data_IF_298768175614
#
_entry.id   IF_298768175614
#
_cell.length_a   1.000
_cell.length_b   1.000
_cell.length_c   1.000
_cell.angle_alpha   90.00
_cell.angle_beta   90.00
_cell.angle_gamma   90.00
#
_symmetry.space_group_name_H-M   'P 1'
#
loop_
_entity.id
_entity.type
_entity.pdbx_description
1 polymer ?
#
# COMPACT_ATOMS: atom_id res chain seq x y z
N UNK A 1 2.01 7.08 -0.06
CA UNK A 1 1.82 5.89 0.07
C UNK A 1 2.77 5.84 1.57
N UNK A 2 2.54 5.68 2.91
CA UNK A 2 3.32 5.19 3.82
C UNK A 2 4.23 4.16 3.06
N UNK A 3 5.42 4.36 4.02
CA UNK A 3 6.27 2.70 3.88
C UNK A 3 6.80 2.33 4.89
N UNK A 4 7.12 0.96 5.27
CA UNK A 4 7.45 0.36 6.44
C UNK A 4 8.60 -0.69 6.51
N UNK A 5 9.31 -0.83 7.34
CA UNK A 5 10.52 -1.83 7.41
C UNK A 5 10.82 -2.24 8.78
N UNK A 6 11.48 -2.73 9.09
CA UNK A 6 11.78 -3.71 9.97
C UNK A 6 12.64 -4.56 10.24
N UNK A 7 13.68 -4.76 11.48
CA UNK A 7 14.09 -6.62 11.84
C UNK A 7 13.95 -6.74 13.44
N UNK A 8 13.82 -7.46 13.32
CA UNK A 8 12.95 -8.81 14.65
C UNK A 8 15.19 -9.59 14.35
N UNK A 9 15.56 -10.07 15.56
CA UNK A 9 16.65 -10.63 16.09
C UNK A 9 16.57 -11.58 17.03
N UNK A 10 17.26 -12.40 17.07
CA UNK A 10 16.95 -13.49 18.97
C UNK A 10 18.27 -12.73 19.39
N UNK A 11 19.12 -12.30 18.23
CA UNK A 11 20.61 -11.13 19.32
C UNK A 11 20.04 -10.27 19.45
N UNK A 12 19.57 -9.42 20.71
CA UNK A 12 19.27 -7.50 21.08
C UNK A 12 20.67 -6.74 20.35
N UNK A 13 21.72 -7.44 20.37
CA UNK A 13 22.85 -6.40 20.18
C UNK A 13 23.07 -6.07 18.57
N UNK A 14 22.42 -7.58 17.71
CA UNK A 14 22.21 -7.12 16.25
C UNK A 14 21.49 -6.16 16.48
N UNK A 15 20.26 -6.12 16.42
CA UNK A 15 19.53 -4.96 16.89
C UNK A 15 20.13 -3.36 16.72
N UNK A 16 21.04 -3.11 17.83
CA UNK A 16 21.90 -1.71 18.48
C UNK A 16 23.07 -1.67 17.42
N UNK A 17 23.46 -2.75 17.04
CA UNK A 17 24.80 -2.63 16.00
C UNK A 17 24.04 -2.20 14.43
N UNK A 18 22.98 -2.89 13.99
CA UNK A 18 22.56 -2.25 12.64
C UNK A 18 21.62 -1.08 12.65
N UNK A 19 22.17 -0.20 13.95
CA UNK A 19 21.70 1.24 13.86
C UNK A 19 21.48 2.13 12.57
N UNK A 20 22.92 2.13 12.02
CA UNK A 20 23.07 2.81 10.65
C UNK A 20 22.56 2.18 9.33
N UNK A 21 22.58 0.98 9.24
CA UNK A 21 21.38 0.72 8.28
C UNK A 21 19.76 0.61 8.54
N UNK A 22 19.23 1.08 9.34
CA UNK A 22 17.90 1.73 9.58
C UNK A 22 17.80 2.48 9.08
N UNK A 23 18.67 3.82 9.43
CA UNK A 23 18.78 5.09 8.75
C UNK A 23 19.03 5.12 7.41
N UNK A 24 19.29 4.21 6.79
CA UNK A 24 19.30 4.31 5.40
C UNK A 24 18.16 3.63 4.50
N UNK A 25 17.51 2.65 5.82
CA UNK A 25 16.00 2.18 5.30
C UNK A 25 15.21 2.93 5.43
N UNK A 26 14.98 4.14 6.51
CA UNK A 26 14.41 4.98 6.58
C UNK A 26 14.70 6.23 5.40
N UNK A 27 15.89 6.11 5.27
CA UNK A 27 16.09 7.24 3.94
C UNK A 27 15.71 6.86 2.81
N UNK A 28 15.39 5.65 2.21
CA UNK A 28 15.13 5.10 0.83
C UNK A 28 13.30 5.01 1.02
N UNK A 29 12.81 4.68 2.13
CA UNK A 29 11.52 5.35 1.84
C UNK A 29 10.88 6.53 1.94
N UNK A 30 11.79 7.80 1.84
CA UNK A 30 11.49 9.15 2.03
C UNK A 30 10.31 9.58 1.05
N UNK A 31 10.35 8.98 -0.40
CA UNK A 31 9.45 9.20 -1.37
C UNK A 31 8.25 8.85 -1.24
N UNK A 32 8.14 7.49 -0.15
CA UNK A 32 6.95 7.00 0.34
C UNK A 32 5.89 7.82 1.27
N UNK A 33 6.62 8.26 1.95
CA UNK A 33 6.21 9.39 3.19
C UNK A 33 7.18 9.71 3.56
N UNK A 34 6.55 11.50 2.75
CA UNK A 34 7.34 12.70 2.86
C UNK A 34 7.24 13.43 4.07
N UNK A 35 6.06 13.51 5.26
CA UNK A 35 5.89 14.46 5.98
C UNK A 35 6.03 13.65 7.19
N UNK A 36 6.47 12.27 7.91
CA UNK A 36 6.99 12.24 9.08
C UNK A 36 7.69 10.80 9.21
N UNK A 37 8.83 10.50 10.04
CA UNK A 37 9.61 9.28 10.10
C UNK A 37 9.73 9.41 11.70
N UNK A 38 9.08 7.99 11.82
CA UNK A 38 9.38 7.22 12.96
C UNK A 38 10.14 5.98 13.27
N UNK A 39 10.71 5.89 13.99
CA UNK A 39 11.12 4.62 14.54
C UNK A 39 11.19 3.79 15.79
N UNK A 40 10.87 2.77 16.34
CA UNK A 40 11.33 2.21 17.52
C UNK A 40 12.45 1.21 17.30
N UNK A 41 12.99 0.93 18.41
CA UNK A 41 14.14 0.20 19.08
C UNK A 41 14.21 -0.08 20.31
N UNK A 42 14.05 -1.47 20.82
CA UNK A 42 13.87 -2.14 22.02
C UNK A 42 14.26 -3.42 21.86
N UNK A 43 15.55 -3.88 22.34
CA UNK A 43 15.36 -5.30 22.08
C UNK A 43 15.81 -5.91 21.19
N UNK A 44 14.89 -6.91 20.88
CA UNK A 44 14.69 -7.73 19.66
C UNK A 44 13.67 -6.71 18.29
N UNK A 45 13.74 -5.79 18.45
CA UNK A 45 12.96 -4.78 17.60
C UNK A 45 13.75 -3.88 17.05
N UNK A 46 13.61 -3.57 15.93
CA UNK A 46 13.81 -2.33 14.91
C UNK A 46 12.01 -2.40 14.05
N UNK A 47 11.41 -1.35 14.15
CA UNK A 47 10.31 -0.74 13.18
C UNK A 47 10.80 0.34 12.98
N UNK A 48 10.56 0.56 11.69
CA UNK A 48 10.62 2.23 10.72
C UNK A 48 9.27 1.69 10.04
N UNK A 49 9.24 3.80 9.52
CA UNK A 49 7.91 4.22 9.37
C UNK A 49 7.79 5.29 8.97
N UNK A 50 8.15 5.56 7.54
CA UNK A 50 8.07 6.96 6.96
C UNK A 50 6.70 7.28 6.32
N UNK A 51 5.52 8.09 6.51
CA UNK A 51 4.52 8.50 6.53
C UNK A 51 3.67 9.58 5.44
N UNK A 52 3.06 9.41 4.54
CA UNK A 52 2.40 10.44 4.09
C UNK A 52 1.13 10.58 4.64
N UNK A 53 0.87 11.44 5.30
CA UNK A 53 -0.49 11.93 6.22
C UNK A 53 -1.45 12.28 5.56
N UNK A 54 -2.49 11.24 5.28
CA UNK A 54 -4.01 11.23 5.02
C UNK A 54 -5.01 11.75 5.85
N UNK A 55 -5.01 10.75 7.04
CA UNK A 55 -6.45 10.73 7.89
C UNK A 55 -5.39 11.16 8.98
N UNK A 56 -6.09 12.14 9.75
CA UNK A 56 -5.21 12.56 10.89
C UNK A 56 -4.23 13.21 11.41
N UNK A 57 -3.99 14.39 10.87
CA UNK A 57 -2.55 14.46 10.26
C UNK A 57 -1.43 14.88 11.31
N UNK A 58 -2.08 14.94 12.61
CA UNK A 58 -1.78 15.22 14.19
C UNK A 58 -1.04 13.97 14.86
N UNK A 59 -1.94 13.05 15.10
CA UNK A 59 -1.99 12.49 16.03
C UNK A 59 -1.85 10.77 15.45
N UNK A 60 -1.81 10.46 14.04
CA UNK A 60 -1.44 9.34 13.47
C UNK A 60 -0.16 8.53 13.35
N UNK A 61 1.22 9.59 13.88
CA UNK A 61 2.03 9.12 14.17
C UNK A 61 2.57 7.57 13.62
N UNK A 62 3.82 7.27 13.75
CA UNK A 62 4.00 5.83 13.98
C UNK A 62 5.65 5.74 13.86
N UNK A 63 6.04 4.86 14.62
CA UNK A 63 5.18 3.18 14.98
C UNK A 63 4.56 3.83 16.42
N UNK A 64 3.14 3.45 16.13
CA UNK A 64 2.14 3.68 17.26
C UNK A 64 2.18 2.17 18.35
N UNK A 65 1.97 2.77 19.70
CA UNK A 65 2.48 1.60 20.75
C UNK A 65 1.38 1.85 21.05
N UNK A 66 0.61 0.74 21.83
CA UNK A 66 -0.59 0.43 22.85
C UNK A 66 -0.14 -0.63 24.00
N UNK A 67 -0.32 -0.13 25.24
CA UNK A 67 -0.15 -0.95 26.36
C UNK A 67 -1.14 -1.60 26.57
N UNK A 68 -1.44 -2.85 26.48
CA UNK A 68 -3.11 -3.41 27.02
C UNK A 68 -3.26 -4.73 27.11
N UNK A 69 -3.80 -5.04 28.52
CA UNK A 69 -3.41 -6.42 29.56
C UNK A 69 -1.94 -6.92 29.38
N UNK A 70 -1.36 -5.94 29.74
CA UNK A 70 0.15 -6.39 30.10
C UNK A 70 1.47 -6.98 28.95
N UNK A 71 0.56 -6.31 27.91
CA UNK A 71 0.78 -6.89 26.39
C UNK A 71 1.66 -5.45 25.75
N UNK A 72 2.61 -4.88 25.37
CA UNK A 72 3.04 -3.85 24.57
C UNK A 72 2.94 -4.50 22.67
N UNK A 73 2.15 -3.39 22.09
CA UNK A 73 2.29 -3.86 20.51
C UNK A 73 2.47 -2.31 20.11
N UNK A 74 3.48 -2.96 19.25
CA UNK A 74 3.84 -1.73 18.48
C UNK A 74 3.23 -2.13 16.90
N UNK A 75 2.99 -1.25 16.14
CA UNK A 75 2.32 -1.23 14.71
C UNK A 75 3.22 0.03 14.26
N UNK A 76 3.82 -0.67 12.71
CA UNK A 76 3.85 -0.17 11.51
C UNK A 76 2.71 -0.38 10.26
N UNK A 77 2.32 0.59 9.90
CA UNK A 77 0.89 0.35 8.93
C UNK A 77 1.26 1.11 7.53
N UNK A 78 1.28 0.57 6.49
CA UNK A 78 1.14 1.18 5.20
C UNK A 78 -0.31 0.86 4.50
N UNK A 79 -1.33 1.91 4.52
CA UNK A 79 -2.57 1.44 4.27
C UNK A 79 -3.59 2.23 4.46
N UNK A 80 -5.03 2.24 4.14
CA UNK A 80 -6.42 2.89 4.25
C UNK A 80 -7.38 1.35 4.57
N UNK A 81 -7.94 1.74 6.01
CA UNK A 81 -9.06 0.92 6.64
C UNK A 81 -10.49 1.74 5.89
N UNK A 82 -10.68 1.34 5.14
CA UNK A 82 -12.30 1.27 4.92
C UNK A 82 -13.71 1.41 5.43
N UNK A 83 -13.58 0.58 6.96
CA UNK A 83 -14.75 0.44 7.58
C UNK A 83 -14.20 0.96 8.99
N UNK A 84 -13.46 1.81 9.08
CA UNK A 84 -12.90 2.41 10.43
C UNK A 84 -14.08 2.53 11.41
N UNK A 85 -15.11 3.72 10.73
CA UNK A 85 -15.88 4.06 11.31
C UNK A 85 -16.60 2.16 12.25
N UNK A 86 -17.25 1.77 11.71
CA UNK A 86 -17.62 0.24 11.99
C UNK A 86 -16.70 -0.28 13.32
N UNK A 87 -15.82 -0.19 12.38
CA UNK A 87 -14.70 -1.05 13.55
C UNK A 87 -14.39 -0.26 15.12
N UNK A 88 -14.32 1.20 14.84
CA UNK A 88 -13.93 1.86 16.14
C UNK A 88 -15.46 1.96 16.76
N UNK A 89 -16.79 1.87 16.45
CA UNK A 89 -18.00 1.53 16.94
C UNK A 89 -17.60 0.08 17.78
N UNK A 90 -17.75 -0.71 17.01
CA UNK A 90 -17.66 -2.39 17.52
C UNK A 90 -16.31 -2.25 19.02
N UNK A 91 -14.92 -1.65 18.99
CA UNK A 91 -14.07 -1.48 19.68
C UNK A 91 -14.72 -0.80 21.08
N UNK A 92 -15.50 0.08 20.88
CA UNK A 92 -15.68 1.15 21.77
C UNK A 92 -16.68 0.74 22.95
N UNK A 93 -17.43 -0.60 21.97
CA UNK A 93 -18.63 -1.34 23.04
C UNK A 93 -17.88 -2.11 23.72
N UNK A 94 -17.07 -2.57 23.46
CA UNK A 94 -15.71 -3.14 24.14
C UNK A 94 -15.23 -2.64 25.22
N UNK A 95 -14.67 -1.51 25.23
CA UNK A 95 -13.97 -0.64 26.22
C UNK A 95 -13.37 -0.03 26.03
N UNK A 96 -13.01 -0.11 24.76
CA UNK A 96 -11.61 0.11 24.16
C UNK A 96 -11.58 1.93 23.96
N UNK A 97 -10.78 2.58 24.65
CA UNK A 97 -10.58 4.46 24.33
C UNK A 97 -9.71 4.75 23.65
N UNK A 98 -10.00 5.75 22.72
CA UNK A 98 -8.99 6.23 21.59
C UNK A 98 -8.68 7.62 21.76
N UNK A 99 -7.68 8.12 21.36
CA UNK A 99 -7.25 9.40 21.38
C UNK A 99 -6.65 10.40 20.22
N UNK A 100 -7.12 9.56 19.02
CA UNK A 100 -7.09 9.74 17.17
C UNK A 100 -8.39 9.44 16.79
N UNK A 101 -8.36 9.74 15.81
CA UNK A 101 -9.33 9.24 14.80
C UNK A 101 -8.57 8.02 13.15
N UNK A 102 -7.51 8.17 13.48
CA UNK A 102 -6.81 7.33 12.67
C UNK A 102 -7.15 6.04 12.42
N UNK A 103 -7.37 5.59 11.32
CA UNK A 103 -7.23 4.03 11.03
C UNK A 103 -6.32 3.42 11.84
N UNK A 104 -5.62 3.78 11.52
CA UNK A 104 -4.33 2.99 12.49
C UNK A 104 -4.09 3.09 13.97
N UNK A 105 -4.97 3.54 14.31
CA UNK A 105 -5.21 3.23 15.92
C UNK A 105 -6.38 2.20 16.20
N UNK A 106 -7.16 2.11 15.27
CA UNK A 106 -8.91 1.12 15.03
C UNK A 106 -7.67 -0.24 14.49
N UNK A 107 -6.86 -0.05 13.71
CA UNK A 107 -6.40 -1.33 13.53
C UNK A 107 -5.37 -1.61 14.57
N UNK A 108 -4.64 -0.79 15.25
CA UNK A 108 -3.90 -1.35 16.49
C UNK A 108 -4.84 -1.70 17.80
N UNK A 109 -5.99 -1.77 18.22
CA UNK A 109 -6.66 -1.38 18.97
C UNK A 109 -7.38 -3.27 18.45
N UNK A 110 -7.55 -3.31 17.02
CA UNK A 110 -8.50 -4.38 16.42
C UNK A 110 -7.39 -5.69 16.53
N UNK A 111 -6.17 -5.38 16.94
CA UNK A 111 -5.35 -6.58 16.68
C UNK A 111 -4.86 -6.99 18.21
N UNK A 112 -5.00 -6.08 18.94
CA UNK A 112 -4.89 -5.82 20.90
C UNK A 112 -5.96 -7.11 20.91
N UNK A 113 -7.47 -6.92 20.25
CA UNK A 113 -8.74 -7.30 20.83
C UNK A 113 -8.36 -8.80 20.16
N UNK A 114 -8.37 -8.98 18.97
CA UNK A 114 -8.78 -10.12 18.03
C UNK A 114 -7.84 -10.68 17.57
N UNK A 115 -6.26 -10.09 18.04
CA UNK A 115 -5.29 -10.92 17.28
C UNK A 115 -5.02 -11.23 15.51
N UNK A 116 -5.07 -12.27 15.54
CA UNK A 116 -4.60 -12.40 13.27
C UNK A 116 -6.29 -12.50 13.12
N UNK A 117 -7.06 -12.55 14.20
CA UNK A 117 -8.53 -12.95 13.34
C UNK A 117 -9.19 -11.59 13.16
N UNK A 118 -8.80 -10.49 13.46
CA UNK A 118 -8.92 -9.26 12.93
C UNK A 118 -8.88 -8.92 11.50
N UNK A 119 -8.08 -9.72 10.93
CA UNK A 119 -8.21 -9.93 9.08
C UNK A 119 -9.34 -10.09 9.02
N UNK A 120 -10.09 -11.12 9.09
CA UNK A 120 -11.51 -10.95 8.80
C UNK A 120 -12.57 -9.86 8.79
N UNK A 121 -12.05 -8.92 9.60
CA UNK A 121 -13.05 -7.97 9.86
C UNK A 121 -12.80 -6.57 9.29
N UNK A 122 -11.42 -6.23 8.97
CA UNK A 122 -10.99 -5.54 8.28
C UNK A 122 -10.93 -5.27 6.58
N UNK A 123 -12.03 -4.25 6.01
CA UNK A 123 -12.25 -3.64 4.40
C UNK A 123 -11.21 -2.72 4.38
N UNK A 124 -10.07 -2.78 3.12
CA UNK A 124 -9.20 -1.78 3.56
C UNK A 124 -7.79 -2.53 2.30
N UNK A 125 -6.97 -1.94 2.10
CA UNK A 125 -5.77 -2.35 1.40
C UNK A 125 -5.11 -1.86 2.44
N UNK A 126 -3.88 -2.72 3.04
CA UNK A 126 -2.96 -2.68 3.88
C UNK A 126 -1.41 -3.73 3.76
N UNK A 127 -0.50 -3.00 4.03
CA UNK A 127 0.29 -4.45 4.71
C UNK A 127 1.09 -3.63 6.46
N UNK A 128 0.91 -4.54 7.19
CA UNK A 128 1.63 -3.87 8.21
C UNK A 128 2.46 -4.72 9.27
N UNK A 129 2.54 -4.23 10.19
CA UNK A 129 3.94 -5.45 10.94
C UNK A 129 3.24 -4.88 12.41
N UNK A 130 2.81 -5.63 13.30
CA UNK A 130 2.63 -5.66 15.08
C UNK A 130 3.37 -6.84 15.40
N UNK A 131 4.54 -5.97 16.24
CA UNK A 131 5.17 -6.19 17.48
C UNK A 131 5.10 -6.45 18.68
N UNK A 132 4.78 -7.67 19.50
CA UNK A 132 4.00 -7.98 20.58
C UNK A 132 5.12 -8.18 21.10
N UNK A 133 5.96 -7.32 22.34
CA UNK A 133 6.89 -6.95 22.95
C UNK A 133 6.89 -8.21 24.24
N UNK A 134 6.02 -8.75 25.08
CA UNK A 134 6.06 -9.81 25.77
C UNK A 134 6.31 -11.21 25.08
N UNK A 135 5.56 -10.90 24.30
CA UNK A 135 5.26 -12.39 23.60
C UNK A 135 6.32 -12.65 22.85
N UNK A 136 7.12 -11.66 22.46
CA UNK A 136 8.31 -12.09 21.68
C UNK A 136 7.88 -12.13 20.40
N UNK A 137 6.93 -11.40 19.53
CA UNK A 137 6.09 -12.07 17.93
C UNK A 137 5.86 -11.37 17.11
N UNK A 138 6.53 -11.16 15.84
CA UNK A 138 6.17 -10.31 14.84
C UNK A 138 4.92 -10.94 14.37
N UNK A 139 4.13 -9.97 14.36
CA UNK A 139 2.85 -10.38 12.99
C UNK A 139 3.12 -9.33 11.96
N UNK A 140 3.01 -10.28 10.39
CA UNK A 140 2.98 -9.26 9.25
C UNK A 140 1.55 -9.98 8.68
N UNK A 141 1.30 -8.85 7.77
CA UNK A 141 -0.47 -8.99 7.42
C UNK A 141 -0.17 -8.16 5.53
N UNK A 142 -0.54 -8.47 4.64
CA UNK A 142 -1.08 -8.06 3.80
C UNK A 142 -2.47 -8.14 3.27
N UNK A 143 -2.93 -7.09 2.57
CA UNK A 143 -4.40 -7.29 1.81
C UNK A 143 -4.78 -8.27 0.91
N UNK A 144 -6.02 -8.56 1.11
CA UNK A 144 -6.96 -9.72 0.23
C UNK A 144 -5.72 -9.49 -1.20
N UNK A 145 -6.22 -8.76 -2.00
CA UNK A 145 -5.44 -8.44 -3.45
C UNK A 145 -3.49 -7.71 -3.67
N UNK A 146 -3.37 -7.44 -2.23
CA UNK A 146 -2.48 -6.92 -2.23
C UNK A 146 -1.76 -5.88 -3.03
N UNK A 147 -2.74 -4.95 -2.84
CA UNK A 147 -2.16 -3.57 -3.35
C UNK A 147 -1.22 -3.01 -2.44
N UNK A 148 -1.00 -3.35 -1.23
CA UNK A 148 0.16 -2.86 -0.50
C UNK A 148 1.39 -3.76 -0.51
N UNK A 149 2.49 -2.53 -1.07
CA UNK A 149 3.81 -4.40 -0.99
C UNK A 149 4.32 -4.60 -0.06
N UNK A 150 4.72 -5.91 0.60
CA UNK A 150 5.73 -6.43 1.49
C UNK A 150 6.65 -7.26 1.16
N UNK A 151 7.88 -7.25 1.59
CA UNK A 151 8.40 -7.87 1.37
C UNK A 151 9.50 -8.14 2.62
N UNK A 152 10.18 -9.65 2.22
CA UNK A 152 11.13 -10.16 3.91
C UNK A 152 11.69 -10.94 3.70
N UNK A 153 12.64 -11.37 4.46
CA UNK A 153 13.79 -11.78 4.50
C UNK A 153 14.57 -12.76 5.41
N UNK A 154 14.68 -14.14 5.68
CA UNK A 154 14.84 -14.58 7.13
C UNK A 154 16.40 -14.52 6.63
N UNK A 155 16.96 -14.36 7.92
CA UNK A 155 18.54 -13.97 8.34
C UNK A 155 19.20 -14.51 9.32
N UNK A 156 20.00 -15.31 9.35
CA UNK A 156 20.75 -15.96 10.39
C UNK A 156 19.19 -16.34 11.65
N UNK A 157 19.42 -15.76 12.48
CA UNK A 157 18.44 -15.50 13.56
C UNK A 157 17.43 -14.58 13.81
N UNK A 158 17.16 -14.49 12.88
CA UNK A 158 16.39 -12.93 12.48
C UNK A 158 15.13 -12.81 10.83
N UNK A 159 14.58 -12.15 10.78
CA UNK A 159 13.70 -11.54 10.00
C UNK A 159 13.93 -9.84 9.53
N UNK A 160 13.88 -9.89 8.39
CA UNK A 160 14.09 -8.49 8.14
C UNK A 160 12.91 -8.08 7.22
N UNK A 161 12.17 -6.92 6.55
CA UNK A 161 11.03 -6.59 6.07
C UNK A 161 11.03 -5.49 5.95
N UNK A 162 10.63 -5.34 4.70
CA UNK A 162 9.81 -3.35 4.02
C UNK A 162 8.99 -3.70 2.55
N UNK A 163 8.59 -2.25 2.88
CA UNK A 163 7.08 -2.17 1.69
C UNK A 163 8.22 -2.51 0.38
N UNK A 164 9.87 -2.16 0.21
CA UNK A 164 10.09 -1.87 -1.03
C UNK A 164 11.90 -2.59 -0.83
N UNK A 165 12.09 -2.88 -2.10
CA UNK A 165 13.24 -4.37 -2.08
C UNK A 165 14.40 -3.23 -2.10
N UNK A 166 14.18 -2.26 -2.28
CA UNK A 166 15.44 -1.31 -2.30
C UNK A 166 15.61 -0.91 -0.98
N UNK A 167 14.66 -1.04 -0.29
CA UNK A 167 14.53 -0.47 0.93
C UNK A 167 15.45 -1.64 1.95
N UNK A 168 15.16 -3.06 1.23
CA UNK A 168 15.68 -4.00 2.01
C UNK A 168 17.04 -4.52 1.84
N UNK A 169 17.61 -4.11 0.73
CA UNK A 169 19.17 -4.10 0.13
C UNK A 169 19.71 -2.91 0.94
N UNK A 170 18.96 -1.91 1.47
CA UNK A 170 19.87 -1.02 2.42
C UNK A 170 20.70 -1.74 3.46
N UNK A 171 19.68 -3.13 4.24
CA UNK A 171 20.57 -3.81 4.73
C UNK A 171 21.55 -4.68 4.80
N UNK A 172 22.71 -4.84 5.54
CA UNK A 172 23.86 -5.25 5.05
C UNK A 172 23.82 -6.96 5.46
N UNK A 173 22.85 -7.42 6.01
CA UNK A 173 22.54 -9.15 5.63
C UNK A 173 21.59 -9.15 4.27
N UNK A 174 21.51 -8.29 3.45
CA UNK A 174 20.46 -8.51 2.33
C UNK A 174 21.61 -8.40 1.27
N UNK A 175 22.22 -9.10 0.05
CA UNK A 175 23.09 -8.87 -0.85
C UNK A 175 22.17 -8.55 -2.01
N UNK A 176 22.70 -7.96 -2.87
CA UNK A 176 22.34 -7.06 -3.95
C UNK A 176 22.41 -8.64 -5.21
N UNK A 177 22.11 -9.51 -4.58
CA UNK A 177 22.32 -10.88 -5.72
C UNK A 177 20.67 -11.24 -6.55
N UNK A 178 20.74 -11.60 -7.92
CA UNK A 178 19.52 -12.02 -8.05
C UNK A 178 20.03 -13.53 -8.92
N UNK A 179 19.47 -14.57 -8.46
CA UNK A 179 19.33 -16.06 -8.53
C UNK A 179 18.51 -15.82 -10.69
N UNK A 180 18.83 -17.35 -10.63
CA UNK A 180 18.22 -17.27 -12.18
C UNK A 180 16.79 -17.21 -12.20
N UNK A 181 16.15 -17.85 -10.89
CA UNK A 181 14.47 -17.41 -11.04
C UNK A 181 14.19 -16.14 -10.76
N UNK A 182 14.47 -15.40 -9.91
CA UNK A 182 14.73 -13.76 -9.97
C UNK A 182 14.74 -12.67 -11.25
N UNK A 183 16.12 -13.71 -12.09
CA UNK A 183 15.97 -13.44 -13.39
C UNK A 183 15.13 -13.68 -14.80
N UNK A 184 14.66 -14.83 -14.25
CA UNK A 184 13.66 -15.29 -15.23
C UNK A 184 12.34 -14.30 -14.99
N UNK A 185 11.74 -14.22 -14.33
CA UNK A 185 10.81 -12.84 -13.28
C UNK A 185 10.88 -11.82 -14.26
N UNK A 186 12.29 -11.27 -13.70
CA UNK A 186 12.59 -9.49 -14.70
C UNK A 186 12.11 -9.94 -16.24
N UNK A 187 12.93 -10.98 -16.37
CA UNK A 187 13.30 -10.73 -18.08
C UNK A 187 12.17 -11.14 -18.81
N UNK A 188 10.98 -12.29 -18.34
CA UNK A 188 10.20 -13.08 -18.92
C UNK A 188 8.98 -12.78 -18.69
N UNK A 189 8.81 -12.19 -17.60
CA UNK A 189 7.46 -11.63 -17.00
C UNK A 189 7.38 -9.17 -17.18
N UNK A 190 8.13 -9.38 -17.12
CA UNK A 190 8.28 -7.81 -17.54
C UNK A 190 8.04 -7.11 -15.97
N UNK A 191 6.76 -6.03 -16.17
CA UNK A 191 6.73 -5.22 -15.30
C UNK A 191 5.53 -5.93 -13.89
N UNK A 192 5.36 -7.42 -14.40
CA UNK A 192 4.86 -8.84 -13.09
C UNK A 192 6.17 -8.99 -12.83
N UNK A 193 5.35 -10.09 -11.53
CA UNK A 193 6.43 -10.55 -10.46
C UNK A 193 5.31 -11.97 -10.16
N UNK A 194 6.07 -13.12 -10.39
CA UNK A 194 5.56 -14.60 -9.72
C UNK A 194 5.28 -14.48 -8.07
N UNK A 195 3.87 -14.00 -8.49
CA UNK A 195 3.20 -13.84 -6.63
C UNK A 195 4.24 -14.81 -5.26
N UNK A 196 5.21 -13.72 -5.06
CA UNK A 196 5.93 -14.80 -3.92
C UNK A 196 7.46 -14.48 -3.97
N UNK A 197 7.63 -13.97 -5.16
CA UNK A 197 8.78 -13.68 -5.68
C UNK A 197 9.69 -12.08 -5.17
N UNK A 198 10.16 -12.12 -4.37
CA UNK A 198 11.22 -11.08 -4.24
C UNK A 198 12.43 -10.75 -4.99
N UNK A 199 12.42 -11.44 -5.91
CA UNK A 199 13.30 -11.03 -6.99
C UNK A 199 15.14 -10.97 -6.69
N UNK A 200 15.62 -10.75 -5.84
CA UNK A 200 16.47 -10.98 -5.04
C UNK A 200 16.87 -12.19 -4.10
N UNK A 201 17.87 -12.83 -3.95
CA UNK A 201 18.10 -13.88 -3.40
C UNK A 201 17.69 -14.23 -2.08
N UNK A 202 16.91 -15.36 -1.93
CA UNK A 202 16.46 -15.26 -0.17
C UNK A 202 15.57 -14.00 -0.26
N UNK A 203 15.15 -13.01 -0.84
CA UNK A 203 14.06 -12.41 -0.51
C UNK A 203 12.67 -12.49 -1.22
N UNK A 204 11.66 -12.44 -0.26
CA UNK A 204 10.16 -13.37 -0.62
C UNK A 204 9.34 -11.76 -0.26
N UNK A 205 8.09 -11.98 -1.24
CA UNK A 205 7.40 -11.27 -1.18
C UNK A 205 5.84 -12.06 0.26
N UNK A 206 5.47 -11.42 0.56
CA UNK A 206 4.46 -11.96 1.62
C UNK A 206 3.04 -11.68 0.33
N UNK A 207 2.22 -12.90 0.19
CA UNK A 207 1.20 -13.14 -0.78
C UNK A 207 0.42 -12.23 -0.71
N UNK A 208 -0.49 -11.93 -1.87
CA UNK A 208 -2.00 -11.12 -0.92
C UNK A 208 -2.48 -12.06 -0.30
N UNK A 209 -3.61 -11.72 0.21
CA UNK A 209 -4.41 -12.40 1.45
C UNK A 209 -3.73 -13.25 2.47
N UNK A 210 -2.32 -13.36 2.63
CA UNK A 210 -1.49 -13.98 3.74
C UNK A 210 -1.31 -13.11 4.78
N UNK A 211 -0.90 -13.76 6.07
CA UNK A 211 -0.30 -13.00 6.89
C UNK A 211 1.20 -14.07 7.64
N UNK A 212 2.11 -13.74 8.18
CA UNK A 212 3.05 -14.75 8.50
C UNK A 212 3.50 -14.00 10.16
N UNK A 213 3.56 -14.99 11.05
CA UNK A 213 3.67 -14.63 12.44
C UNK A 213 5.16 -15.28 12.78
N UNK A 214 6.08 -14.30 13.13
CA UNK A 214 7.59 -14.84 13.45
C UNK A 214 7.56 -14.79 15.33
N UNK A 215 8.34 -15.93 15.40
CA UNK A 215 8.62 -15.90 16.65
C UNK A 215 10.01 -15.89 17.09
N UNK A 216 10.68 -15.29 18.37
CA UNK A 216 11.77 -15.15 18.89
C UNK A 216 11.63 -16.29 19.92
N UNK A 217 11.70 -17.35 20.38
CA UNK A 217 11.81 -18.23 21.39
C UNK A 217 12.79 -17.85 22.27
N UNK A 218 12.51 -18.46 24.09
CA UNK A 218 13.53 -18.22 24.87
C UNK A 218 14.66 -19.25 24.81
N UNK A 219 14.23 -20.52 24.12
CA UNK A 219 14.83 -21.62 23.70
C UNK A 219 14.39 -22.27 22.74
N UNK A 220 15.54 -22.30 22.13
CA UNK A 220 15.44 -23.13 20.16
C UNK A 220 15.04 -21.99 19.56
N UNK A 221 15.27 -22.48 17.94
CA UNK A 221 15.26 -21.99 17.17
C UNK A 221 13.97 -20.54 16.98
N UNK A 222 14.45 -19.55 15.78
CA UNK A 222 13.18 -18.54 15.62
C UNK A 222 12.22 -19.09 14.31
N UNK A 223 10.91 -19.09 14.54
CA UNK A 223 10.18 -19.87 13.68
C UNK A 223 9.13 -18.94 12.76
N UNK A 224 8.97 -19.13 11.81
CA UNK A 224 7.99 -18.28 10.83
C UNK A 224 7.20 -19.05 10.31
N UNK A 225 5.85 -18.62 10.50
CA UNK A 225 4.99 -19.66 9.94
C UNK A 225 3.75 -18.37 8.91
N UNK A 226 3.78 -18.64 7.85
CA UNK A 226 2.68 -18.02 7.17
C UNK A 226 1.70 -18.87 6.45
N UNK A 227 0.81 -18.01 6.68
CA UNK A 227 -1.23 -18.51 6.25
C UNK A 227 -1.63 -17.77 5.26
N UNK A 228 -2.15 -17.99 4.71
CA UNK A 228 -3.45 -17.43 3.89
C UNK A 228 -4.62 -17.37 4.85
N UNK A 229 -5.02 -16.21 4.97
CA UNK A 229 -6.35 -15.69 5.24
C UNK A 229 -7.61 -15.47 4.62
N UNK A 230 -7.13 -15.25 3.51
CA UNK A 230 -8.55 -15.48 2.32
C UNK A 230 -8.00 -15.43 1.28
N UNK A 231 -9.07 -15.96 0.08
CA UNK A 231 -8.66 -15.94 -1.27
C UNK A 231 -9.78 -16.29 -1.71
N UNK A 232 -10.16 -15.52 -3.20
CA UNK A 232 -11.69 -15.34 -4.08
C UNK A 232 -11.95 -17.02 -3.98
N UNK A 233 -13.20 -16.81 -4.10
CA UNK A 233 -13.58 -18.35 -3.78
C UNK A 233 -14.76 -17.88 -5.17
N UNK A 234 -15.18 -19.20 -5.56
CA UNK A 234 -16.42 -19.53 -6.58
C UNK A 234 -17.69 -19.38 -6.22
N UNK A 235 -18.59 -19.04 -6.63
CA UNK A 235 -20.48 -19.22 -5.80
C UNK A 235 -21.29 -19.17 -6.82
N UNK A 236 -22.22 -20.02 -6.86
CA UNK A 236 -23.66 -19.79 -7.64
C UNK A 236 -23.73 -18.36 -7.69
N UNK A 237 -24.42 -17.88 -8.26
CA UNK A 237 -24.72 -16.76 -8.70
C UNK A 237 -26.30 -16.44 -9.04
N UNK A 238 -27.56 -16.48 -7.84
CA UNK A 238 -28.89 -16.45 -8.24
C UNK A 238 -29.52 -15.50 -8.49
N UNK A 239 -28.83 -14.27 -9.12
CA UNK A 239 -29.82 -13.14 -9.34
C UNK A 239 -29.33 -13.40 -10.96
N UNK A 240 -31.02 -12.78 -11.32
CA UNK A 240 -31.34 -12.55 -12.55
C UNK A 240 -30.47 -11.33 -12.76
N UNK A 241 -30.10 -10.94 -14.32
CA UNK A 241 -29.26 -9.99 -14.70
C UNK A 241 -29.68 -8.24 -13.97
N UNK A 242 -30.88 -7.89 -13.84
CA UNK A 242 -31.22 -6.65 -13.36
C UNK A 242 -31.12 -6.33 -12.12
N UNK A 243 -31.03 -7.60 -10.99
CA UNK A 243 -30.72 -7.56 -9.89
C UNK A 243 -29.01 -7.62 -9.56
N UNK A 244 -28.74 -8.55 -10.47
CA UNK A 244 -26.86 -8.24 -10.32
C UNK A 244 -26.56 -6.97 -10.38
N UNK A 245 -27.21 -6.51 -11.72
CA UNK A 245 -26.63 -4.87 -12.29
C UNK A 245 -26.95 -3.64 -11.17
N UNK A 246 -28.03 -3.98 -10.51
CA UNK A 246 -28.46 -2.94 -9.04
C UNK A 246 -27.16 -3.58 -8.25
N UNK A 247 -26.70 -4.80 -7.81
CA UNK A 247 -26.28 -5.34 -6.57
C UNK A 247 -24.74 -4.55 -7.12
N UNK A 248 -24.32 -4.56 -8.36
CA UNK A 248 -22.51 -4.21 -8.93
C UNK A 248 -22.88 -2.48 -8.91
N UNK A 249 -23.65 -1.62 -9.17
CA UNK A 249 -23.81 -0.30 -9.08
C UNK A 249 -23.61 -0.20 -7.90
N UNK A 250 -24.19 -0.46 -6.42
CA UNK A 250 -24.70 -0.04 -5.33
C UNK A 250 -23.32 -0.43 -4.47
N UNK A 251 -22.42 -2.20 -5.09
CA UNK A 251 -21.07 -2.18 -4.57
C UNK A 251 -20.29 -1.12 -4.93
N UNK A 252 -20.14 -0.83 -6.24
CA UNK A 252 -19.45 0.06 -6.78
C UNK A 252 -19.13 1.63 -6.11
N UNK A 253 -20.73 2.22 -6.12
CA UNK A 253 -21.15 3.79 -5.40
C UNK A 253 -20.12 3.07 -3.89
N UNK A 254 -20.15 2.10 -2.97
CA UNK A 254 -20.01 2.04 -1.68
C UNK A 254 -18.27 2.15 -1.83
N UNK A 255 -17.85 1.31 -2.67
CA UNK A 255 -16.31 1.30 -2.51
C UNK A 255 -15.87 2.70 -2.95
N UNK A 256 -16.17 3.48 -3.64
CA UNK A 256 -15.87 4.40 -4.25
C UNK A 256 -16.01 5.57 -3.28
N UNK A 257 -16.83 5.82 -2.53
CA UNK A 257 -17.12 6.41 -1.79
C UNK A 257 -16.46 6.58 -0.07
N UNK A 258 -16.34 5.21 0.33
CA UNK A 258 -15.52 4.64 0.94
C UNK A 258 -14.06 5.06 1.61
N UNK A 259 -13.83 5.18 0.04
CA UNK A 259 -12.07 5.72 -0.53
C UNK A 259 -11.84 7.10 -0.03
N UNK A 260 -12.78 7.95 -0.17
CA UNK A 260 -13.09 9.20 -0.17
C UNK A 260 -13.10 10.23 1.10
N UNK A 261 -12.42 9.17 1.90
CA UNK A 261 -12.15 9.67 3.71
C UNK A 261 -10.60 10.52 3.66
N UNK A 262 -10.58 11.54 3.59
CA UNK A 262 -9.52 12.24 3.51
C UNK A 262 -9.77 13.45 4.84
N UNK A 263 -8.22 14.06 5.22
CA UNK A 263 -8.12 15.46 5.90
C UNK A 263 -7.82 16.02 4.77
N UNK A 264 -7.09 15.86 3.80
CA UNK A 264 -6.21 16.42 2.73
C UNK A 264 -7.59 16.53 1.33
N UNK A 265 -7.10 17.59 0.30
CA UNK A 265 -8.06 17.59 -0.92
C UNK A 265 -7.86 16.29 -1.63
N UNK A 266 -9.26 15.78 -2.30
CA UNK A 266 -8.73 14.57 -3.08
C UNK A 266 -8.69 14.91 -4.41
N UNK A 267 -8.33 14.17 -5.23
CA UNK A 267 -8.50 14.46 -6.86
C UNK A 267 -8.47 13.17 -7.73
N UNK A 268 -9.04 13.64 -8.58
CA UNK A 268 -9.08 12.01 -9.62
C UNK A 268 -8.26 12.02 -11.01
N UNK A 269 -7.90 11.12 -11.24
CA UNK A 269 -7.28 11.00 -12.93
C UNK A 269 -8.20 10.77 -13.59
N UNK A 270 -8.28 11.67 -14.55
CA UNK A 270 -9.48 11.53 -15.61
C UNK A 270 -8.86 11.13 -16.72
N UNK A 271 -8.70 9.57 -17.85
CA UNK A 271 -8.41 9.08 -18.69
C UNK A 271 -9.31 9.01 -19.60
N UNK A 272 -10.61 9.92 -19.38
CA UNK A 272 -11.63 9.29 -19.99
C UNK A 272 -12.30 8.15 -20.55
N UNK A 273 -11.41 7.21 -20.42
CA UNK A 273 -12.10 5.67 -20.35
C UNK A 273 -13.57 5.65 -19.41
N UNK A 274 -14.11 3.99 -19.24
CA UNK A 274 -15.15 4.04 -18.58
C UNK A 274 -14.79 4.01 -16.68
N UNK A 275 -13.62 3.85 -16.58
CA UNK A 275 -13.57 3.55 -15.34
C UNK A 275 -13.46 4.38 -14.37
N UNK A 276 -12.20 5.14 -14.89
CA UNK A 276 -11.74 6.60 -14.15
C UNK A 276 -13.30 7.93 -14.47
N UNK A 277 -14.16 7.68 -15.75
CA UNK A 277 -14.68 8.19 -15.43
C UNK A 277 -16.03 7.85 -14.60
N UNK A 278 -16.20 6.41 -14.46
CA UNK A 278 -16.85 6.27 -13.11
C UNK A 278 -17.07 6.70 -12.02
N UNK A 279 -15.89 6.65 -11.38
CA UNK A 279 -15.02 7.30 -10.34
C UNK A 279 -14.86 8.48 -10.26
N UNK A 280 -14.67 9.25 -10.75
CA UNK A 280 -14.69 10.58 -11.16
C UNK A 280 -15.91 11.50 -10.82
N UNK A 281 -17.41 10.26 -11.31
CA UNK A 281 -18.59 10.54 -10.75
C UNK A 281 -19.34 10.87 -9.74
N UNK A 282 -19.10 9.78 -9.08
CA UNK A 282 -18.75 9.23 -8.30
C UNK A 282 -18.46 10.12 -6.95
N UNK A 283 -17.11 10.70 -7.16
CA UNK A 283 -16.20 11.64 -6.28
C UNK A 283 -16.57 13.20 -6.38
N UNK A 284 -17.02 13.76 -7.84
CA UNK A 284 -17.66 15.13 -7.90
C UNK A 284 -19.06 14.88 -7.27
N UNK A 285 -19.78 14.14 -7.22
CA UNK A 285 -20.88 13.98 -6.64
C UNK A 285 -20.73 14.33 -4.94
N UNK A 286 -19.83 13.65 -4.62
CA UNK A 286 -19.36 13.96 -3.05
C UNK A 286 -18.59 14.74 -2.77
N UNK A 287 -18.38 15.61 -3.52
CA UNK A 287 -17.53 16.70 -3.24
C UNK A 287 -18.46 17.97 -3.09
N UNK A 288 -19.35 18.13 -4.05
CA UNK A 288 -20.47 18.74 -4.69
C UNK A 288 -21.19 18.86 -3.49
N UNK A 289 -21.69 18.02 -2.26
CA UNK A 289 -22.45 17.59 -1.34
C UNK A 289 -21.75 18.20 -0.07
N UNK A 290 -20.52 18.71 -0.25
CA UNK A 290 -19.61 19.41 0.54
C UNK A 290 -18.92 20.96 0.26
N UNK A 291 -20.27 21.15 -0.80
CA UNK A 291 -19.51 22.35 -1.46
C UNK A 291 -18.68 22.93 -1.60
N UNK A 292 -18.12 21.55 -2.83
CA UNK A 292 -16.31 21.62 -3.05
C UNK A 292 -16.27 21.06 -4.30
N UNK A 293 -15.51 21.42 -5.71
CA UNK A 293 -15.25 21.11 -6.70
C UNK A 293 -14.11 20.02 -6.75
N UNK A 294 -14.61 18.81 -7.10
CA UNK A 294 -13.63 18.05 -7.65
C UNK A 294 -12.22 18.58 -7.99
N UNK A 295 -11.42 17.90 -8.43
CA UNK A 295 -10.06 18.27 -8.99
C UNK A 295 -9.84 17.02 -9.62
N UNK A 296 -9.62 17.27 -11.15
CA UNK A 296 -9.16 16.10 -11.66
C UNK A 296 -7.53 16.68 -12.87
N UNK A 297 -7.52 15.05 -13.11
CA UNK A 297 -6.12 15.49 -13.69
C UNK A 297 -5.66 14.77 -14.59
N UNK A 298 -5.27 15.02 -16.00
CA UNK A 298 -5.31 14.21 -16.72
C UNK A 298 -3.58 14.30 -17.23
N UNK A 299 -2.96 13.20 -17.87
CA UNK A 299 -1.86 13.03 -18.75
C UNK A 299 -1.66 12.96 -20.28
N UNK A 300 -1.63 14.27 -21.11
CA UNK A 300 -1.29 14.00 -22.43
C UNK A 300 -0.13 14.43 -22.83
N UNK A 301 0.69 14.34 -24.10
CA UNK A 301 1.79 14.57 -24.79
C UNK A 301 2.08 15.26 -25.90
N UNK A 302 3.63 16.05 -25.81
CA UNK A 302 3.33 17.13 -26.31
C UNK A 302 3.21 16.61 -28.05
N UNK A 303 2.29 17.47 -29.11
CA UNK A 303 2.11 17.11 -30.21
C UNK A 303 1.32 15.77 -30.46
N UNK A 304 0.66 15.34 -29.38
CA UNK A 304 -0.16 14.03 -29.62
C UNK A 304 -1.14 13.72 -30.90
N UNK A 305 -2.01 14.95 -30.50
CA UNK A 305 -2.73 15.14 -31.82
C UNK A 305 -2.19 15.05 -33.08
N UNK A 306 -0.96 15.25 -33.48
CA UNK A 306 0.29 15.42 -34.40
C UNK A 306 0.27 13.62 -34.72
N UNK A 307 0.67 13.16 -34.02
CA UNK A 307 1.51 11.96 -34.14
C UNK A 307 0.00 10.70 -33.72
N UNK A 308 -0.53 11.31 -33.08
CA UNK A 308 -1.75 9.82 -33.00
C UNK A 308 -2.30 9.48 -34.27
N UNK A 309 -2.06 7.86 -34.29
CA UNK A 309 -2.89 6.86 -35.13
C UNK A 309 -3.57 6.13 -34.50
N UNK A 310 -4.74 6.54 -34.81
CA UNK A 310 -6.43 5.26 -34.66
C UNK A 310 -5.29 3.62 -34.50
N UNK A 311 -5.53 3.21 -33.50
CA UNK A 311 -5.20 1.15 -33.58
C UNK A 311 -6.58 0.71 -33.37
N UNK A 312 -6.64 -0.58 -33.59
CA UNK A 312 -8.01 -1.62 -33.30
C UNK A 312 -8.40 -1.20 -31.31
N UNK A 313 -6.92 -1.13 -31.02
CA UNK A 313 -7.08 -1.06 -29.50
C UNK A 313 -6.99 0.62 -28.69
N UNK A 314 -7.49 1.51 -29.48
CA UNK A 314 -6.99 2.71 -29.41
C UNK A 314 -7.67 3.53 -30.29
N UNK A 315 -9.26 3.54 -30.54
CA UNK A 315 -9.80 3.83 -32.09
C UNK A 315 -9.74 5.50 -32.00
N UNK A 316 -9.95 6.03 -30.59
CA UNK A 316 -10.07 7.31 -30.53
C UNK A 316 -8.96 8.46 -29.72
N UNK A 317 -8.30 9.10 -29.62
CA UNK A 317 -7.93 10.25 -28.82
C UNK A 317 -8.64 10.72 -27.65
N UNK A 318 -7.64 10.27 -26.57
CA UNK A 318 -8.14 10.94 -24.95
C UNK A 318 -8.50 11.78 -24.62
N UNK A 319 -8.33 13.19 -25.11
CA UNK A 319 -8.63 13.76 -24.56
C UNK A 319 -10.33 15.00 -25.34
N UNK A 320 -10.53 14.08 -26.04
CA UNK A 320 -11.95 14.22 -26.09
C UNK A 320 -13.00 13.92 -25.61
N UNK A 321 -12.60 12.49 -24.68
CA UNK A 321 -13.73 11.68 -23.95
C UNK A 321 -12.98 12.85 -22.92
N UNK A 322 -12.02 13.16 -22.41
CA UNK A 322 -11.71 13.86 -20.82
C UNK A 322 -12.18 15.24 -20.82
N UNK A 323 -13.03 16.18 -22.45
CA UNK A 323 -13.29 17.10 -22.01
C UNK A 323 -14.57 17.10 -21.77
N UNK A 324 -15.39 16.11 -22.84
CA UNK A 324 -16.94 15.81 -22.89
C UNK A 324 -16.85 15.25 -21.18
N UNK A 325 -16.43 14.49 -20.10
CA UNK A 325 -16.46 14.06 -19.09
C UNK A 325 -16.21 15.58 -17.94
N UNK A 326 -14.81 16.50 -17.89
CA UNK A 326 -14.89 17.53 -17.58
C UNK A 326 -15.87 18.33 -17.37
N UNK A 327 -16.60 18.66 -18.65
CA UNK A 327 -18.14 19.87 -18.84
C UNK A 327 -18.80 18.61 -17.85
N UNK A 328 -19.23 17.47 -18.19
CA UNK A 328 -20.14 16.74 -17.27
C UNK A 328 -20.19 17.23 -15.64
N UNK A 329 -18.58 16.76 -15.20
CA UNK A 329 -18.28 17.01 -13.81
C UNK A 329 -18.23 18.24 -12.98
N UNK A 330 -18.60 18.91 -14.12
CA UNK A 330 -18.07 20.76 -13.57
C UNK A 330 -17.03 20.62 -12.57
N UNK A 331 -15.90 19.74 -13.06
CA UNK A 331 -14.48 19.44 -12.29
C UNK A 331 -13.54 20.75 -12.46
N UNK A 332 -12.66 20.67 -11.32
CA UNK A 332 -11.63 21.69 -11.79
C UNK A 332 -10.30 20.95 -12.52
N UNK A 333 -10.54 20.89 -14.16
CA UNK A 333 -9.48 19.94 -14.78
C UNK A 333 -8.05 20.34 -14.87
N UNK A 334 -7.16 19.87 -14.61
CA UNK A 334 -5.87 19.93 -14.86
C UNK A 334 -4.99 19.22 -15.84
N UNK A 335 -4.44 19.50 -16.65
CA UNK A 335 -3.59 19.13 -18.01
C UNK A 335 -2.13 18.88 -17.57
N UNK A 336 -1.53 17.74 -17.44
CA UNK A 336 0.00 17.10 -17.06
C UNK A 336 0.49 17.02 -18.90
N UNK A 337 0.89 17.92 -19.50
CA UNK A 337 1.28 17.69 -20.64
C UNK A 337 3.01 17.78 -20.76
N UNK A 338 3.57 16.50 -20.88
CA UNK A 338 4.87 15.27 -21.08
C UNK A 338 5.44 15.75 -22.46
N UNK A 339 6.53 16.04 -22.25
CA UNK A 339 7.70 16.23 -23.44
C UNK A 339 8.35 14.47 -23.61
N UNK A 340 9.00 14.95 -24.95
CA UNK A 340 9.44 13.20 -25.20
C UNK A 340 10.85 13.24 -24.94
N UNK A 341 11.28 14.49 -24.08
CA UNK A 341 12.99 14.66 -23.59
C UNK A 341 13.14 14.33 -21.95
N UNK A 342 11.50 14.85 -21.49
CA UNK A 342 10.73 15.01 -20.05
C UNK A 342 11.17 13.43 -19.57
N UNK A 343 10.43 12.38 -20.33
CA UNK A 343 10.27 11.17 -20.19
C UNK A 343 11.34 10.47 -19.74
N UNK A 344 11.99 10.44 -21.50
CA UNK A 344 13.85 9.96 -21.10
C UNK A 344 14.27 10.52 -20.23
N UNK A 345 14.26 11.62 -20.10
CA UNK A 345 15.20 11.61 -18.39
C UNK A 345 14.72 11.53 -17.33
N UNK A 346 13.27 11.00 -17.28
CA UNK A 346 12.60 10.36 -16.19
C UNK A 346 13.03 8.78 -16.26
N UNK A 347 13.77 8.21 -17.33
CA UNK A 347 13.61 6.57 -16.93
C UNK A 347 14.64 6.14 -16.05
N UNK A 348 15.25 6.54 -15.51
CA UNK A 348 16.15 6.55 -14.22
C UNK A 348 15.53 6.45 -12.96
N UNK A 349 14.70 7.23 -12.47
CA UNK A 349 14.14 7.62 -11.72
C UNK A 349 12.62 6.84 -11.48
N UNK A 350 11.80 5.77 -12.94
CA UNK A 350 10.92 5.37 -12.55
C UNK A 350 11.85 3.72 -12.48
N UNK A 351 13.21 3.30 -12.53
CA UNK A 351 13.74 2.47 -12.18
C UNK A 351 13.78 2.46 -10.64
N UNK A 352 14.47 3.06 -10.08
CA UNK A 352 14.66 3.69 -8.97
C UNK A 352 13.27 3.40 -8.31
N UNK A 353 11.92 3.89 -8.28
CA UNK A 353 10.94 4.20 -8.00
C UNK A 353 10.28 2.65 -7.98
N UNK A 354 10.61 2.03 -9.23
CA UNK A 354 9.53 0.78 -8.92
C UNK A 354 10.63 -0.20 -8.73
N UNK A 355 11.92 -0.16 -8.34
CA UNK A 355 13.30 -1.30 -7.71
C UNK A 355 13.57 -1.95 -9.08
N UNK A 356 13.15 -2.22 -9.85
CA UNK A 356 13.14 -2.90 -10.80
C UNK A 356 13.22 -2.46 -12.03
N UNK A 357 13.87 -3.02 -13.66
CA UNK A 357 13.60 -2.40 -14.85
C UNK A 357 12.01 -2.93 -15.01
N UNK A 358 11.60 -2.04 -15.90
CA UNK A 358 10.16 -1.95 -16.66
C UNK A 358 10.52 -1.83 -18.21
N UNK A 359 9.49 -2.82 -18.77
CA UNK A 359 10.12 -2.96 -20.31
C UNK A 359 8.88 -1.86 -20.91
N UNK A 360 7.95 -0.88 -20.39
CA UNK A 360 6.89 -0.64 -21.22
C UNK A 360 6.78 1.16 -20.26
N UNK A 361 6.45 1.95 -21.15
CA UNK A 361 6.27 3.26 -20.68
C UNK A 361 4.96 3.21 -20.06
N UNK A 362 4.10 2.94 -20.44
CA UNK A 362 2.65 2.48 -19.60
C UNK A 362 3.34 2.09 -18.14
N UNK A 363 4.23 1.54 -18.06
CA UNK A 363 4.38 0.86 -16.80
C UNK A 363 5.23 1.82 -15.60
N UNK A 364 6.06 2.86 -16.46
CA UNK A 364 6.70 3.63 -16.07
C UNK A 364 5.89 5.07 -15.23
N UNK A 365 4.75 4.92 -16.10
CA UNK A 365 3.73 6.13 -15.23
C UNK A 365 2.65 5.90 -13.89
N UNK A 366 2.69 4.60 -14.10
CA UNK A 366 1.89 3.24 -12.87
C UNK A 366 2.72 4.05 -11.72
N UNK A 367 3.79 4.02 -11.56
CA UNK A 367 4.11 4.41 -9.61
C UNK A 367 4.05 5.30 -9.59
N UNK A 368 3.70 6.42 -10.07
CA UNK A 368 3.43 7.90 -9.85
C UNK A 368 1.81 7.77 -10.02
N UNK A 369 0.78 6.85 -10.96
CA UNK A 369 -0.15 7.07 -11.05
C UNK A 369 -1.27 6.56 -9.12
N UNK A 370 0.01 5.00 -8.83
CA UNK A 370 -0.34 4.87 -7.96
C UNK A 370 -0.27 5.72 -6.41
N UNK A 371 0.78 6.48 -6.53
CA UNK A 371 0.93 7.55 -5.54
C UNK A 371 0.05 8.71 -5.45
N UNK A 372 -0.16 9.11 -6.87
CA UNK A 372 -1.86 10.06 -6.99
C UNK A 372 -2.81 9.85 -6.56
N UNK A 373 -2.83 8.46 -6.37
CA UNK A 373 -4.76 7.86 -6.23
C UNK A 373 -4.90 7.36 -4.57
N UNK A 374 -3.77 7.59 -3.98
CA UNK A 374 -3.80 7.07 -2.37
C UNK A 374 -3.89 7.97 -1.65
#
# INVERSE_FOLDING_TARGET
MCGIAGQISADPNKIAANYPAYCRMQKSLARRGPDQRGMYLHGHAALIHARLAVVDLENGCQPMVLDQGGEKYILVYNGELYNTPELHAQLAALGHRFVSHSDTEVLLHAFAQWGPDCLEKLNGIFAFAVWQQRAQKLFLARDRIGVKPLFYALRGDGLIFASELKTLLCHPEIPPQVDAHGLADVLLLGPGRTPGCGVFRNVQELKPGCCAEYTVPQVGAPRLTVRRYWQLTDHEHPDDFTHTAAKVRDLVMDAVTRQLVSDVPVATFLSGGLDSSLISSVAAREEARQGRKLHTFSVDYKDNAKYFHAGKFQPNSDPEFIQIMTQYLDSQHHWVILDTQELADALDEAVEARDLPGLSLIHISEPTRLALIS
#
